data_IF_426147278330
#
_entry.id   IF_426147278330
#
_cell.length_a   1.000
_cell.length_b   1.000
_cell.length_c   1.000
_cell.angle_alpha   90.00
_cell.angle_beta   90.00
_cell.angle_gamma   90.00
#
_symmetry.space_group_name_H-M   'P 1'
#
loop_
_entity.id
_entity.type
_entity.pdbx_description
1 polymer ?
#
# COMPACT_ATOMS: atom_id res chain seq x y z
N UNK A 1 -8.31 7.90 13.40
CA UNK A 1 -7.08 7.33 12.90
C UNK A 1 -6.42 8.04 13.49
N UNK A 2 -4.69 7.34 14.36
CA UNK A 2 -3.77 7.83 14.45
C UNK A 2 -2.36 7.21 14.05
N UNK A 3 -1.88 8.17 13.72
CA UNK A 3 -0.19 7.84 12.53
C UNK A 3 0.96 8.61 13.86
N UNK A 4 1.07 7.43 14.18
CA UNK A 4 2.78 7.40 14.95
C UNK A 4 4.01 7.48 14.59
N UNK A 5 4.70 8.41 14.71
CA UNK A 5 6.03 8.81 13.98
C UNK A 5 7.13 9.14 15.20
N UNK A 6 8.23 8.01 14.64
CA UNK A 6 9.19 7.89 15.78
C UNK A 6 10.47 9.10 15.25
N UNK A 7 10.57 9.76 16.28
CA UNK A 7 11.66 10.81 16.28
C UNK A 7 12.66 10.36 17.58
N UNK A 8 14.11 11.16 17.49
CA UNK A 8 15.01 10.77 18.63
C UNK A 8 14.79 11.47 19.25
N UNK A 9 13.44 12.32 19.79
CA UNK A 9 13.27 12.63 20.87
C UNK A 9 11.93 11.87 21.49
N UNK A 10 11.35 11.17 20.79
CA UNK A 10 10.18 10.16 21.87
C UNK A 10 9.28 9.91 20.11
N UNK A 11 8.13 9.71 20.44
CA UNK A 11 7.03 9.57 19.57
C UNK A 11 5.94 10.51 19.29
N UNK A 12 5.38 10.70 17.93
CA UNK A 12 4.80 11.89 17.76
C UNK A 12 2.91 11.33 17.25
N UNK A 13 2.01 11.47 17.90
CA UNK A 13 0.71 10.81 17.65
C UNK A 13 0.32 11.83 16.50
N UNK A 14 -0.51 11.67 15.83
CA UNK A 14 -1.49 12.58 14.51
C UNK A 14 -2.25 11.67 14.42
N UNK A 15 -3.70 12.44 15.13
CA UNK A 15 -5.16 12.06 14.96
C UNK A 15 -5.50 12.66 13.70
N UNK A 16 -5.72 12.05 12.44
CA UNK A 16 -5.96 12.36 11.16
C UNK A 16 -7.00 12.62 10.73
N UNK A 17 -7.81 12.52 11.66
CA UNK A 17 -9.13 12.62 11.41
C UNK A 17 -9.47 14.04 12.13
N UNK A 18 -8.23 14.41 12.99
CA UNK A 18 -8.63 15.95 13.59
C UNK A 18 -7.82 17.03 12.71
N UNK A 19 -6.82 16.23 12.01
CA UNK A 19 -5.78 16.76 11.22
C UNK A 19 -6.55 17.88 10.08
N UNK A 20 -6.30 19.17 9.98
CA UNK A 20 -7.23 19.96 8.53
C UNK A 20 -6.04 19.94 7.35
N UNK A 21 -6.68 20.09 6.71
CA UNK A 21 -5.99 19.90 5.12
C UNK A 21 -5.20 20.84 4.91
N UNK A 22 -4.83 21.72 5.64
CA UNK A 22 -4.27 23.55 6.15
C UNK A 22 -2.95 22.99 7.07
N UNK A 23 -3.71 21.81 8.21
CA UNK A 23 -2.15 21.48 8.51
C UNK A 23 -1.12 20.35 7.96
N UNK A 24 -1.88 19.62 6.94
CA UNK A 24 -1.26 18.68 6.11
C UNK A 24 -0.56 19.94 4.91
N UNK A 25 -0.76 20.63 4.61
CA UNK A 25 -0.26 21.75 3.57
C UNK A 25 0.99 22.33 4.40
N UNK A 26 1.34 22.62 5.39
CA UNK A 26 2.40 22.94 6.48
C UNK A 26 3.55 22.12 6.34
N UNK A 27 2.77 21.01 6.25
CA UNK A 27 3.70 19.64 6.26
C UNK A 27 4.36 19.13 5.10
N UNK A 28 3.83 19.90 4.44
CA UNK A 28 4.59 19.67 2.45
C UNK A 28 3.43 18.23 2.28
N UNK A 29 2.08 17.92 3.07
CA UNK A 29 1.62 16.46 2.89
C UNK A 29 0.24 16.84 2.09
N UNK A 30 -0.11 15.75 1.37
CA UNK A 30 -1.31 16.15 1.08
C UNK A 30 -2.42 14.88 1.87
N UNK A 31 -3.62 14.90 1.37
CA UNK A 31 -4.14 13.46 2.30
C UNK A 31 -4.41 12.18 1.39
N UNK A 32 -3.81 12.19 0.53
CA UNK A 32 -3.48 11.05 -0.28
C UNK A 32 -1.86 10.51 0.08
N UNK A 33 -1.08 11.58 0.14
CA UNK A 33 0.25 11.03 0.84
C UNK A 33 0.13 10.25 2.52
N UNK A 34 -0.86 10.60 3.25
CA UNK A 34 -1.24 9.96 4.60
C UNK A 34 -1.60 8.12 3.90
N UNK A 35 -1.86 8.00 2.99
CA UNK A 35 -2.45 6.19 2.53
C UNK A 35 -1.52 5.92 2.01
N UNK A 36 0.18 6.90 1.68
CA UNK A 36 1.32 5.80 1.30
C UNK A 36 2.10 5.56 2.67
N UNK A 37 1.82 6.37 3.72
CA UNK A 37 2.18 6.11 4.93
C UNK A 37 1.46 5.01 5.67
N UNK A 38 0.52 4.48 5.68
CA UNK A 38 -0.58 3.31 6.42
C UNK A 38 0.37 2.58 6.11
N UNK A 39 0.20 1.49 7.53
CA UNK A 39 1.03 -0.16 7.57
C UNK A 39 0.24 -0.89 6.39
N UNK A 40 0.85 -0.67 5.49
CA UNK A 40 0.79 -2.11 4.11
C UNK A 40 0.61 -3.05 4.92
N UNK A 41 -0.64 -4.21 4.85
CA UNK A 41 -0.42 -5.45 4.93
C UNK A 41 0.22 -6.12 3.92
N UNK A 42 1.68 -6.10 3.94
CA UNK A 42 2.58 -6.49 3.04
C UNK A 42 2.24 -8.42 2.92
N UNK A 43 1.21 -9.32 4.15
CA UNK A 43 1.27 -10.58 3.82
C UNK A 43 0.20 -10.98 2.58
N UNK A 44 -1.30 -9.84 2.68
CA UNK A 44 -2.20 -9.86 1.74
C UNK A 44 -1.67 -9.81 0.46
N UNK A 45 -1.17 -8.05 0.36
CA UNK A 45 -0.09 -7.81 -0.98
C UNK A 45 0.40 -9.11 -1.61
N UNK A 46 1.34 -9.67 -0.89
CA UNK A 46 2.18 -10.56 -1.48
C UNK A 46 1.50 -11.97 -1.94
N UNK A 47 0.40 -12.23 -0.67
CA UNK A 47 -1.06 -13.46 -1.53
C UNK A 47 -1.48 -13.05 -2.46
N UNK A 48 -2.06 -11.69 -2.69
CA UNK A 48 -2.45 -11.62 -4.28
C UNK A 48 -1.79 -10.99 -5.01
N UNK A 49 -0.49 -11.04 -5.19
CA UNK A 49 0.92 -11.00 -6.00
C UNK A 49 1.09 -12.34 -6.71
N UNK A 50 1.27 -13.72 -5.61
CA UNK A 50 0.99 -14.89 -5.53
C UNK A 50 0.34 -15.65 -6.47
N UNK A 51 -0.93 -14.73 -6.51
CA UNK A 51 -2.70 -15.02 -7.04
C UNK A 51 -2.52 -14.91 -8.67
N UNK A 52 -1.84 -13.51 -8.58
CA UNK A 52 -1.48 -12.82 -10.11
C UNK A 52 -0.14 -13.29 -10.86
N UNK A 53 0.67 -14.07 -9.94
CA UNK A 53 1.54 -14.81 -11.19
C UNK A 53 0.91 -16.45 -11.84
N UNK A 54 0.57 -16.83 -10.17
CA UNK A 54 -0.45 -18.18 -11.09
C UNK A 54 -1.38 -18.42 -11.82
N UNK A 55 -2.04 -17.42 -12.02
CA UNK A 55 -3.05 -16.38 -13.25
C UNK A 55 -2.47 -16.38 -14.47
N UNK A 56 -1.41 -15.89 -14.26
CA UNK A 56 -0.07 -15.80 -15.59
C UNK A 56 0.45 -16.83 -15.80
N UNK A 57 1.07 -17.85 -15.28
CA UNK A 57 1.66 -19.29 -15.66
C UNK A 57 0.25 -20.39 -16.26
N UNK A 58 -0.70 -20.27 -15.89
CA UNK A 58 -1.67 -20.81 -16.05
C UNK A 58 -2.11 -20.26 -17.63
N UNK A 59 -2.71 -18.87 -17.90
CA UNK A 59 -2.51 -18.45 -18.84
C UNK A 59 -1.73 -19.08 -20.28
N UNK A 60 0.06 -18.54 -19.99
CA UNK A 60 1.20 -18.91 -20.93
C UNK A 60 0.79 -20.43 -21.10
N UNK A 61 0.84 -21.22 -20.08
CA UNK A 61 0.32 -23.14 -20.11
C UNK A 61 -0.65 -23.28 -21.28
N UNK A 62 -1.52 -22.64 -21.01
CA UNK A 62 -3.29 -22.56 -21.90
C UNK A 62 -2.57 -22.09 -23.65
N UNK A 63 -2.05 -21.17 -23.74
CA UNK A 63 -1.43 -20.53 -24.80
C UNK A 63 -0.52 -21.35 -25.85
N UNK A 64 0.65 -21.67 -25.02
CA UNK A 64 1.16 -22.88 -25.54
C UNK A 64 0.59 -24.21 -26.18
N UNK A 65 -0.13 -24.90 -25.42
CA UNK A 65 -1.34 -25.86 -25.64
C UNK A 65 -2.05 -26.16 -26.86
N UNK A 66 -2.79 -24.58 -27.12
CA UNK A 66 -3.22 -23.70 -28.34
C UNK A 66 -2.60 -24.53 -29.19
N UNK A 67 -1.18 -23.59 -29.55
CA UNK A 67 -0.62 -23.79 -30.76
C UNK A 67 0.02 -24.95 -31.42
N UNK A 68 0.25 -26.10 -30.37
CA UNK A 68 0.70 -27.61 -30.65
C UNK A 68 -0.26 -28.65 -30.98
N UNK A 69 -1.87 -27.58 -31.59
CA UNK A 69 -2.68 -28.74 -32.31
C UNK A 69 -2.65 -27.76 -33.55
#
# INVERSE_FOLDING_TARGET
MIITFHTPDGTVDIATDTVTDGQLKALGLTRSSIADLMPRDALSELDALKRTIADHETRLGKDIDGHIR
#
